data_IF_187488391836
#
_entry.id   IF_187488391836
#
_cell.length_a   1.000
_cell.length_b   1.000
_cell.length_c   1.000
_cell.angle_alpha   90.00
_cell.angle_beta   90.00
_cell.angle_gamma   90.00
#
_symmetry.space_group_name_H-M   'P 1'
#
loop_
_entity.id
_entity.type
_entity.pdbx_description
1 polymer ?
#
# COMPACT_ATOMS: atom_id res chain seq x y z
N UNK A 1 -35.81 -25.85 10.08
CA UNK A 1 -34.57 -26.65 9.84
C UNK A 1 -34.32 -26.84 9.05
N UNK A 2 -34.78 -27.35 8.30
CA UNK A 2 -34.08 -27.71 6.49
C UNK A 2 -33.96 -26.95 5.47
N UNK A 3 -34.78 -25.56 5.79
CA UNK A 3 -35.52 -24.43 5.03
C UNK A 3 -34.04 -22.94 5.67
N UNK A 4 -33.99 -22.99 6.81
CA UNK A 4 -33.38 -22.08 7.61
C UNK A 4 -31.66 -22.89 7.31
N UNK A 5 -30.80 -23.85 7.22
CA UNK A 5 -30.09 -24.14 6.87
C UNK A 5 -29.21 -23.96 5.25
N UNK A 6 -30.54 -24.26 4.54
CA UNK A 6 -30.58 -23.74 3.13
C UNK A 6 -30.03 -22.69 2.78
N UNK A 7 -30.66 -21.39 3.56
CA UNK A 7 -30.92 -19.74 3.70
C UNK A 7 -29.22 -19.65 4.27
N UNK A 8 -28.73 -19.72 5.32
CA UNK A 8 -27.38 -20.25 5.85
C UNK A 8 -26.06 -20.39 5.06
N UNK A 9 -26.18 -21.55 3.92
CA UNK A 9 -25.61 -22.10 3.08
C UNK A 9 -25.65 -21.40 1.87
N UNK A 10 -26.09 -20.12 1.83
CA UNK A 10 -26.59 -19.60 0.27
C UNK A 10 -25.89 -17.72 0.66
N UNK A 11 -25.79 -17.44 2.22
CA UNK A 11 -24.82 -16.31 2.77
C UNK A 11 -23.97 -16.92 2.96
N UNK A 12 -23.33 -18.25 4.06
CA UNK A 12 -21.76 -18.72 3.64
C UNK A 12 -21.03 -18.57 2.07
N UNK A 13 -21.79 -18.83 0.88
CA UNK A 13 -21.26 -19.04 -0.48
C UNK A 13 -21.12 -17.31 -0.48
N UNK A 14 -21.90 -17.01 -0.38
CA UNK A 14 -21.70 -15.31 -0.51
C UNK A 14 -20.62 -14.25 -0.19
N UNK A 15 -20.23 -15.16 0.83
CA UNK A 15 -19.01 -14.50 1.59
C UNK A 15 -17.76 -15.09 1.06
N UNK A 16 -17.22 -16.45 0.96
CA UNK A 16 -16.73 -17.32 0.24
C UNK A 16 -16.17 -16.50 -1.37
N UNK A 17 -17.94 -16.16 -2.00
CA UNK A 17 -17.22 -15.76 -3.45
C UNK A 17 -16.34 -14.49 -3.01
N UNK A 18 -17.09 -13.59 -2.36
CA UNK A 18 -16.34 -12.55 -1.79
C UNK A 18 -14.55 -12.20 -1.71
N UNK A 19 -14.60 -13.74 -0.71
CA UNK A 19 -13.11 -13.25 -0.27
C UNK A 19 -12.51 -14.08 -1.46
N UNK A 20 -13.19 -14.80 -2.52
CA UNK A 20 -12.39 -15.49 -3.19
C UNK A 20 -11.63 -14.59 -4.30
N UNK A 21 -12.58 -13.55 -4.81
CA UNK A 21 -12.06 -12.80 -5.02
C UNK A 21 -10.56 -11.54 -5.38
N UNK A 22 -10.61 -11.78 -3.95
CA UNK A 22 -9.12 -11.32 -3.51
C UNK A 22 -7.61 -12.14 -3.64
N UNK A 23 -8.07 -13.10 -3.68
CA UNK A 23 -7.24 -14.22 -3.88
C UNK A 23 -7.05 -14.54 -5.44
N UNK A 24 -7.28 -13.86 -6.50
CA UNK A 24 -7.18 -13.95 -7.41
C UNK A 24 -5.59 -13.53 -8.14
N UNK A 25 -5.33 -14.44 -8.79
CA UNK A 25 -4.13 -14.13 -10.23
C UNK A 25 -3.65 -12.52 -10.58
N UNK A 26 -5.04 -11.98 -11.01
CA UNK A 26 -5.16 -10.28 -11.49
C UNK A 26 -5.05 -9.67 -10.33
N UNK A 27 -5.53 -10.12 -8.91
CA UNK A 27 -5.43 -9.44 -7.85
C UNK A 27 -3.86 -9.06 -7.68
N UNK A 28 -3.23 -10.02 -7.96
CA UNK A 28 -1.72 -10.64 -7.57
C UNK A 28 -1.22 -9.80 -8.43
N UNK A 29 -1.23 -9.31 -9.95
CA UNK A 29 -0.66 -9.17 -10.95
C UNK A 29 -0.49 -7.31 -10.79
N UNK A 30 -1.86 -6.58 -10.23
CA UNK A 30 -2.16 -5.80 -9.93
C UNK A 30 -1.22 -4.36 -8.87
N UNK A 31 -1.17 -5.93 -7.66
CA UNK A 31 -0.47 -5.62 -6.76
C UNK A 31 1.10 -5.84 -7.25
N UNK A 32 1.48 -6.24 -8.22
CA UNK A 32 2.80 -6.48 -8.80
C UNK A 32 3.49 -5.33 -9.12
N UNK A 33 2.53 -4.26 -10.26
CA UNK A 33 2.78 -3.51 -11.09
C UNK A 33 2.55 -2.56 -10.28
N UNK A 34 2.11 -2.30 -8.96
CA UNK A 34 1.83 -1.09 -8.63
C UNK A 34 3.14 -1.02 -7.64
N UNK A 35 3.38 -2.01 -6.98
CA UNK A 35 5.20 -2.78 -6.33
C UNK A 35 6.39 -1.83 -7.39
N UNK A 36 6.05 -2.40 -8.82
CA UNK A 36 7.08 -1.51 -9.65
C UNK A 36 7.24 0.11 -9.81
N UNK A 37 5.89 0.42 -10.10
CA UNK A 37 5.71 1.94 -10.14
C UNK A 37 5.85 2.66 -8.80
N UNK A 38 6.09 2.29 -7.36
CA UNK A 38 6.47 2.37 -6.55
C UNK A 38 7.93 2.64 -6.41
N UNK A 39 8.58 1.38 -6.73
CA UNK A 39 9.91 1.22 -7.02
C UNK A 39 10.55 2.23 -7.57
N UNK A 40 10.19 2.54 -9.27
CA UNK A 40 10.83 3.45 -9.85
C UNK A 40 10.99 4.91 -9.59
N UNK A 41 9.29 4.93 -8.47
CA UNK A 41 9.29 6.83 -8.23
C UNK A 41 10.52 6.72 -6.75
N UNK A 42 10.94 5.73 -6.29
CA UNK A 42 11.61 5.13 -5.01
C UNK A 42 13.13 5.71 -5.84
N UNK A 43 13.05 4.86 -6.66
CA UNK A 43 14.88 5.25 -7.64
C UNK A 43 14.78 6.52 -8.29
N UNK A 44 14.14 7.08 -8.99
CA UNK A 44 13.88 8.36 -8.89
C UNK A 44 14.60 9.43 -7.85
N UNK A 45 13.43 9.25 -6.69
CA UNK A 45 14.07 9.61 -5.37
C UNK A 45 15.41 9.65 -5.37
N UNK A 46 15.46 8.90 -5.15
CA UNK A 46 17.38 8.76 -4.86
C UNK A 46 18.02 9.20 -5.53
N UNK A 47 18.14 9.06 -6.86
CA UNK A 47 18.64 9.63 -8.00
C UNK A 47 18.45 10.88 -7.84
N UNK A 48 17.45 11.59 -7.16
CA UNK A 48 17.76 13.15 -7.10
C UNK A 48 18.12 13.82 -5.81
N UNK A 49 19.19 12.95 -4.94
CA UNK A 49 19.97 13.00 -3.85
C UNK A 49 18.48 13.30 -2.29
N UNK A 50 17.60 12.47 -2.75
CA UNK A 50 16.33 12.06 -1.84
C UNK A 50 17.13 11.39 -0.92
N UNK A 51 16.64 10.65 0.79
CA UNK A 51 17.02 9.58 1.16
C UNK A 51 16.01 8.17 0.37
N UNK A 52 15.11 8.15 -0.06
CA UNK A 52 14.14 7.39 -1.13
C UNK A 52 13.65 6.85 0.39
N UNK A 53 13.13 7.10 1.54
CA UNK A 53 12.43 6.70 2.60
C UNK A 53 10.70 7.29 2.33
N UNK A 54 9.78 6.47 2.42
CA UNK A 54 8.21 6.77 2.46
C UNK A 54 7.72 7.65 3.44
N UNK A 55 7.23 9.02 2.82
CA UNK A 55 6.75 9.69 3.99
C UNK A 55 5.37 9.18 4.28
N UNK A 56 5.03 9.05 5.46
CA UNK A 56 4.02 7.69 6.40
C UNK A 56 2.65 8.93 6.41
N UNK A 57 2.66 10.07 5.96
CA UNK A 57 1.69 11.25 5.93
C UNK A 57 0.80 10.99 4.17
N UNK A 58 1.96 11.23 3.23
CA UNK A 58 1.44 11.34 1.96
C UNK A 58 1.93 10.54 0.80
N UNK A 59 2.59 9.08 1.16
CA UNK A 59 3.30 8.31 0.56
C UNK A 59 4.55 8.64 -0.37
N UNK A 60 4.58 9.62 -0.33
CA UNK A 60 5.96 10.40 -1.34
C UNK A 60 7.34 10.06 -0.74
N UNK A 61 8.22 9.91 -2.20
CA UNK A 61 9.58 8.80 -1.66
C UNK A 61 10.62 10.40 -1.58
N UNK A 62 9.63 11.57 -1.44
CA UNK A 62 10.95 13.26 -1.58
C UNK A 62 11.27 13.41 0.24
N UNK A 63 12.03 12.54 0.70
CA UNK A 63 11.83 12.46 1.81
C UNK A 63 13.53 13.35 1.86
N UNK A 64 13.92 14.24 2.37
CA UNK A 64 15.20 15.27 2.80
C UNK A 64 15.83 14.96 4.29
N UNK A 65 17.34 14.41 3.98
CA UNK A 65 17.50 14.47 5.63
C UNK A 65 18.26 15.96 5.90
N UNK A 66 18.21 16.60 6.87
CA UNK A 66 18.13 17.70 7.92
C UNK A 66 18.36 17.50 9.18
N UNK A 67 19.70 16.87 9.43
CA UNK A 67 20.54 16.58 10.71
C UNK A 67 19.96 15.38 10.84
N UNK A 68 19.43 14.72 12.03
CA UNK A 68 18.80 13.83 12.81
C UNK A 68 17.42 13.62 12.41
N UNK A 69 16.54 14.66 11.98
CA UNK A 69 15.66 14.54 11.27
C UNK A 69 15.40 14.21 9.92
N UNK A 70 14.42 14.00 8.72
CA UNK A 70 13.94 13.84 7.52
C UNK A 70 12.49 14.67 7.40
N UNK A 71 12.59 15.29 6.48
CA UNK A 71 11.57 15.99 6.32
C UNK A 71 10.79 15.67 4.60
N UNK A 72 9.98 15.71 4.76
CA UNK A 72 9.08 15.26 3.16
C UNK A 72 9.18 16.62 2.81
N UNK A 73 9.12 17.37 1.35
CA UNK A 73 9.33 18.20 0.51
C UNK A 73 8.05 18.29 -0.08
N UNK A 74 7.10 17.20 0.15
CA UNK A 74 5.89 17.38 -0.50
C UNK A 74 4.88 17.46 0.62
N UNK A 75 4.81 17.71 1.60
CA UNK A 75 4.03 17.69 2.46
C UNK A 75 4.34 18.51 3.73
N UNK A 76 5.77 18.03 4.19
CA UNK A 76 6.25 18.92 4.89
C UNK A 76 6.08 18.01 6.88
N UNK A 77 5.63 17.59 6.20
CA UNK A 77 6.11 16.32 7.28
C UNK A 77 7.48 16.18 8.06
N UNK A 78 7.99 16.03 9.67
CA UNK A 78 9.36 15.50 9.54
C UNK A 78 9.21 14.37 10.68
N UNK A 79 10.28 13.49 10.98
CA UNK A 79 10.29 12.06 11.39
C UNK A 79 11.58 11.87 11.80
N UNK A 80 12.09 11.30 13.04
CA UNK A 80 13.19 10.96 13.44
C UNK A 80 13.24 12.19 14.15
N UNK A 81 13.08 13.52 14.66
CA UNK A 81 13.84 13.98 15.51
C UNK A 81 13.41 13.91 17.08
N UNK A 82 14.56 12.75 17.49
CA UNK A 82 15.38 12.69 18.72
C UNK A 82 16.42 13.35 19.49
#
# INVERSE_FOLDING_TARGET
RARELAEDIVEEEAEVSSTEALFTDAAAQEAADAKKLAATRRQQSLLQGYTGNECPECHNFTMVRNGTCEKCDTCGSTSGCS
#
